data_IF_240764271854
#
_entry.id   IF_240764271854
#
_cell.length_a   1.000
_cell.length_b   1.000
_cell.length_c   1.000
_cell.angle_alpha   90.00
_cell.angle_beta   90.00
_cell.angle_gamma   90.00
#
_symmetry.space_group_name_H-M   'P 1'
#
loop_
_entity.id
_entity.type
_entity.pdbx_description
1 polymer ?
#
# COMPACT_ATOMS: atom_id res chain seq x y z
N UNK A 1 4.64 11.17 20.66
CA UNK A 1 4.38 10.51 20.04
C UNK A 1 3.33 10.48 19.50
N UNK A 2 3.51 10.76 18.25
CA UNK A 2 2.05 11.14 17.57
C UNK A 2 1.64 9.60 16.77
N UNK A 3 0.76 9.35 16.35
CA UNK A 3 0.39 8.46 15.38
C UNK A 3 0.06 8.58 14.02
N UNK A 4 0.92 8.17 12.75
CA UNK A 4 0.88 8.25 11.52
C UNK A 4 -0.50 7.84 10.82
N UNK A 5 -1.26 9.22 10.17
CA UNK A 5 -2.70 9.32 10.26
C UNK A 5 -3.12 8.66 9.12
N UNK A 6 -1.88 8.00 8.31
CA UNK A 6 -2.52 7.09 7.01
C UNK A 6 -2.49 5.62 7.70
N UNK A 7 -1.43 5.13 8.20
CA UNK A 7 -1.25 3.95 9.22
C UNK A 7 -1.48 3.43 10.19
N UNK A 8 -1.55 4.06 11.51
CA UNK A 8 -1.12 4.62 12.84
C UNK A 8 0.30 4.02 13.18
N UNK A 9 1.18 4.07 12.84
CA UNK A 9 2.27 3.64 13.17
C UNK A 9 2.71 4.61 14.06
N UNK A 10 3.55 4.40 15.13
CA UNK A 10 4.10 5.34 16.13
C UNK A 10 5.21 6.46 15.58
N UNK A 11 5.15 7.65 15.56
CA UNK A 11 6.23 8.50 14.97
C UNK A 11 6.97 9.14 16.01
N UNK A 12 8.50 9.26 15.77
CA UNK A 12 8.96 9.87 16.38
C UNK A 12 9.28 11.35 16.85
N UNK A 13 9.24 11.57 15.95
CA UNK A 13 8.91 13.41 15.59
C UNK A 13 7.46 14.05 15.80
N UNK A 14 7.40 15.18 15.19
CA UNK A 14 6.15 16.23 15.27
C UNK A 14 5.33 15.78 14.10
N UNK A 15 5.37 14.52 13.70
CA UNK A 15 5.21 14.46 12.32
C UNK A 15 4.04 13.95 12.02
N UNK A 16 2.96 13.86 10.96
CA UNK A 16 1.82 13.45 10.98
C UNK A 16 1.90 11.78 9.88
N UNK A 17 2.84 11.63 9.44
CA UNK A 17 3.05 10.42 8.95
C UNK A 17 4.61 10.37 9.20
N UNK A 18 5.04 9.13 9.03
CA UNK A 18 6.00 8.18 9.29
C UNK A 18 7.05 8.10 7.61
N UNK A 19 8.12 7.54 8.45
CA UNK A 19 8.92 7.69 6.77
C UNK A 19 8.77 6.84 5.69
N UNK A 20 7.96 6.21 5.73
CA UNK A 20 7.30 5.68 3.99
C UNK A 20 6.31 6.63 3.60
N UNK A 21 5.46 7.16 4.51
CA UNK A 21 4.72 8.21 4.09
C UNK A 21 5.19 9.35 3.41
N UNK A 22 6.42 9.59 4.23
CA UNK A 22 7.08 11.18 3.79
C UNK A 22 8.30 11.00 2.09
N UNK A 23 8.79 9.64 2.12
CA UNK A 23 9.38 9.60 1.40
C UNK A 23 8.63 8.97 0.26
N UNK A 24 7.80 8.67 0.24
CA UNK A 24 6.32 8.14 -1.14
C UNK A 24 6.38 9.92 -1.71
N UNK A 25 6.63 9.56 -3.07
CA UNK A 25 6.12 10.61 -3.94
C UNK A 25 4.63 10.57 -3.94
N UNK A 26 4.07 9.67 -4.03
CA UNK A 26 2.55 9.49 -4.16
C UNK A 26 2.10 9.38 -2.57
N UNK A 27 1.36 10.17 -2.17
CA UNK A 27 0.65 9.78 -1.09
C UNK A 27 -0.68 8.02 -1.69
N UNK A 28 -0.27 7.94 -2.26
CA UNK A 28 -1.70 6.90 -2.93
C UNK A 28 -0.79 5.49 -2.64
N UNK A 29 0.45 5.20 -2.95
CA UNK A 29 1.48 4.40 -1.99
C UNK A 29 0.79 3.01 -1.51
N UNK A 30 0.73 4.12 0.09
CA UNK A 30 0.54 3.40 1.13
C UNK A 30 -0.98 3.28 1.85
N UNK A 31 -1.76 4.34 1.29
CA UNK A 31 -2.55 4.39 0.59
C UNK A 31 -3.64 3.07 0.37
N UNK A 32 -3.06 2.77 -1.09
CA UNK A 32 -3.28 1.58 -1.90
C UNK A 32 -2.34 0.27 -1.45
N UNK A 33 -1.58 0.27 -0.94
CA UNK A 33 -1.49 -1.06 -0.27
C UNK A 33 -1.34 -0.38 1.49
N UNK A 34 -2.62 -0.58 1.81
CA UNK A 34 -2.68 -0.38 3.25
C UNK A 34 -2.37 -1.71 4.05
N UNK A 35 -2.96 -3.13 3.55
CA UNK A 35 -2.29 -4.29 3.96
C UNK A 35 -0.75 -4.77 4.10
N UNK A 36 0.00 -3.93 3.00
CA UNK A 36 1.62 -4.05 3.35
C UNK A 36 1.86 -2.98 4.57
N UNK A 37 1.62 -1.92 4.51
CA UNK A 37 1.79 -1.30 5.70
C UNK A 37 1.11 -1.73 6.91
N UNK A 38 0.15 -2.85 7.24
CA UNK A 38 -0.25 -3.20 8.26
C UNK A 38 0.26 -4.53 9.00
N UNK A 39 0.85 -5.18 7.57
CA UNK A 39 1.84 -6.14 7.69
C UNK A 39 3.10 -5.84 8.47
N UNK A 40 4.13 -4.93 7.73
CA UNK A 40 4.98 -4.56 7.98
C UNK A 40 5.59 -3.63 9.18
N UNK A 41 4.27 -2.83 9.49
CA UNK A 41 3.58 -1.99 10.80
C UNK A 41 3.54 -2.28 12.07
N UNK A 42 2.35 -3.70 11.86
CA UNK A 42 1.45 -4.09 12.96
C UNK A 42 1.62 -5.53 13.48
N UNK A 43 2.34 -6.13 12.28
CA UNK A 43 2.27 -7.41 12.09
C UNK A 43 0.68 -8.41 12.20
N UNK A 44 -0.07 -7.35 11.52
CA UNK A 44 -1.51 -7.92 11.10
C UNK A 44 -1.35 -9.19 9.74
N UNK A 45 -1.99 -10.06 9.60
CA UNK A 45 -1.84 -10.69 8.65
C UNK A 45 -3.42 -11.09 8.35
N UNK A 46 -3.91 -10.82 7.17
CA UNK A 46 -5.34 -11.11 7.21
C UNK A 46 -5.19 -12.75 6.89
N UNK A 47 -6.81 -13.11 7.60
CA UNK A 47 -6.93 -14.89 7.95
C UNK A 47 -7.46 -15.32 6.37
N UNK A 48 -7.74 -14.21 5.72
CA UNK A 48 -8.74 -14.54 4.74
C UNK A 48 -7.71 -13.98 3.04
N UNK A 49 -7.79 -14.77 2.01
CA UNK A 49 -7.27 -14.20 0.84
C UNK A 49 -8.25 -13.45 0.51
N UNK A 50 -8.14 -11.99 0.19
CA UNK A 50 -9.30 -11.49 -0.68
C UNK A 50 -9.97 -12.31 -1.63
N UNK A 51 -11.48 -12.35 -2.24
CA UNK A 51 -11.56 -12.41 -3.31
C UNK A 51 -10.59 -12.11 -4.90
N UNK A 52 -10.11 -12.67 -5.05
CA UNK A 52 -9.03 -12.81 -6.22
C UNK A 52 -10.12 -11.89 -7.07
N UNK A 53 -10.35 -10.84 -7.12
CA UNK A 53 -11.17 -10.48 -8.53
C UNK A 53 -10.08 -10.46 -9.71
N UNK A 54 -10.02 -11.65 -10.85
CA UNK A 54 -8.41 -11.83 -11.33
C UNK A 54 -8.34 -11.21 -12.47
N UNK A 55 -8.55 -9.77 -11.84
CA UNK A 55 -7.09 -9.11 -13.38
C UNK A 55 -6.14 -9.34 -12.65
N UNK A 56 -5.75 -10.71 -13.80
CA UNK A 56 -4.31 -11.43 -13.55
C UNK A 56 -3.45 -10.51 -14.08
N UNK A 57 -1.88 -9.88 -13.42
CA UNK A 57 -1.33 -9.27 -14.69
C UNK A 57 -1.05 -9.87 -16.14
N UNK A 58 -1.35 -10.83 -16.04
CA UNK A 58 -1.46 -11.54 -17.75
C UNK A 58 -2.30 -10.59 -18.36
N UNK A 59 -3.46 -10.38 -17.98
CA UNK A 59 -4.48 -9.07 -18.85
C UNK A 59 -4.40 -8.05 -19.10
N UNK A 60 -3.34 -7.14 -17.81
CA UNK A 60 -3.01 -5.90 -17.86
C UNK A 60 -1.50 -5.92 -19.33
N UNK A 61 -0.82 -7.19 -19.65
CA UNK A 61 0.72 -7.49 -20.34
C UNK A 61 -0.11 -7.61 -21.66
N UNK A 62 -0.96 -8.01 -21.69
CA UNK A 62 -2.20 -8.31 -23.03
C UNK A 62 -2.75 -6.98 -23.58
N UNK A 63 -3.49 -6.21 -22.77
CA UNK A 63 -3.69 -4.36 -23.33
C UNK A 63 -2.62 -3.77 -23.64
N UNK A 64 -1.32 -3.96 -22.83
CA UNK A 64 0.02 -2.81 -23.10
C UNK A 64 0.36 -3.30 -24.63
N UNK A 65 -0.09 -4.86 -25.31
CA UNK A 65 0.86 -5.29 -26.38
C UNK A 65 -0.24 -5.31 -27.41
N UNK A 66 -1.69 -5.16 -26.88
CA UNK A 66 -2.24 -4.64 -28.23
C UNK A 66 -2.73 -3.15 -28.30
N UNK A 67 -2.34 -2.26 -27.15
CA UNK A 67 -2.19 -0.52 -27.48
C UNK A 67 -1.19 -0.18 -28.62
N UNK A 68 -0.35 -1.22 -28.79
CA UNK A 68 1.02 -0.72 -29.36
C UNK A 68 1.44 -1.52 -30.62
N UNK A 69 -0.05 -1.90 -31.42
CA UNK A 69 0.01 -2.39 -32.64
C UNK A 69 -1.16 -1.63 -33.69
#
# INVERSE_FOLDING_TARGET
>A
MSLCACCGQRVGDSGDLCGYHVLGDGSDWATGNRIMCDFVHRGIVPLTPREVTCTSIDVLGMELVLAAA
#
